data_IF_071653849144
#
_entry.id   IF_071653849144
#
_cell.length_a   1.000
_cell.length_b   1.000
_cell.length_c   1.000
_cell.angle_alpha   90.00
_cell.angle_beta   90.00
_cell.angle_gamma   90.00
#
_symmetry.space_group_name_H-M   'P 1'
#
loop_
_entity.id
_entity.type
_entity.pdbx_description
1 polymer ?
#
# COMPACT_ATOMS: atom_id res chain seq x y z
N UNK A 1 -15.53 -11.79 -7.73
CA UNK A 1 -16.07 -10.45 -6.79
C UNK A 1 -15.00 -9.58 -6.77
N UNK A 2 -14.50 -8.47 -7.94
CA UNK A 2 -13.41 -7.14 -7.80
C UNK A 2 -13.33 -6.60 -6.72
N UNK A 3 -12.26 -5.95 -6.78
CA UNK A 3 -12.08 -5.13 -5.37
C UNK A 3 -12.82 -3.76 -5.29
N UNK A 4 -13.12 -3.44 -6.69
CA UNK A 4 -14.22 -2.11 -7.10
C UNK A 4 -15.53 -2.56 -5.99
N UNK A 5 -16.34 -4.30 -6.57
CA UNK A 5 -17.30 -5.07 -5.78
C UNK A 5 -17.03 -4.50 -4.53
N UNK A 6 -15.74 -4.86 -3.76
CA UNK A 6 -16.18 -5.04 -2.70
C UNK A 6 -16.38 -3.52 -1.49
N UNK A 7 -15.01 -2.64 -2.45
CA UNK A 7 -15.73 -0.99 -1.76
C UNK A 7 -17.18 -0.42 -2.06
N UNK A 8 -17.74 -1.23 -3.29
CA UNK A 8 -18.93 -0.70 -3.43
C UNK A 8 -19.94 -0.94 -2.09
N UNK A 9 -19.73 -2.26 -2.21
CA UNK A 9 -20.67 -3.22 -0.92
C UNK A 9 -19.98 -2.41 0.49
N UNK A 10 -18.43 -2.22 0.52
CA UNK A 10 -18.31 -1.15 1.82
C UNK A 10 -18.86 -0.02 1.97
N UNK A 11 -18.64 0.82 1.33
CA UNK A 11 -19.83 1.91 1.13
C UNK A 11 -21.60 2.00 0.81
N UNK A 12 -21.71 1.11 0.80
CA UNK A 12 -23.39 0.54 0.84
C UNK A 12 -23.76 -0.30 1.89
N UNK A 13 -22.61 -0.26 3.39
CA UNK A 13 -22.94 -1.27 4.15
C UNK A 13 -23.27 -2.60 4.28
N UNK A 14 -23.00 -3.48 3.14
CA UNK A 14 -23.24 -4.63 2.82
C UNK A 14 -21.83 -5.25 2.84
N UNK A 15 -20.79 -4.72 3.13
CA UNK A 15 -19.68 -5.50 3.73
C UNK A 15 -19.60 -5.53 5.07
N UNK A 16 -20.12 -6.94 5.92
CA UNK A 16 -19.46 -6.83 7.36
C UNK A 16 -18.37 -7.82 7.90
N UNK A 17 -17.18 -7.22 8.46
CA UNK A 17 -16.15 -7.21 8.54
C UNK A 17 -16.29 -7.54 10.40
N UNK A 18 -16.35 -8.55 11.40
CA UNK A 18 -15.99 -9.37 12.72
C UNK A 18 -14.60 -8.36 13.04
N UNK A 19 -14.30 -7.05 13.25
CA UNK A 19 -13.12 -6.57 13.88
C UNK A 19 -13.31 -6.35 15.03
N UNK A 20 -12.21 -6.73 16.14
CA UNK A 20 -11.88 -5.71 17.54
C UNK A 20 -12.74 -4.24 17.29
N UNK A 21 -12.60 -3.62 18.25
CA UNK A 21 -12.69 -2.05 18.57
C UNK A 21 -11.48 -1.60 17.89
N UNK A 22 -11.37 -0.76 17.28
CA UNK A 22 -10.30 -0.12 16.63
C UNK A 22 -8.82 -0.69 16.01
N UNK A 23 -9.58 -2.03 15.45
CA UNK A 23 -8.63 -2.99 14.70
C UNK A 23 -9.08 -1.75 13.36
N UNK A 24 -9.42 -1.65 12.87
CA UNK A 24 -9.85 -0.90 11.58
C UNK A 24 -8.69 0.01 11.39
N UNK A 25 -8.80 1.17 12.80
CA UNK A 25 -7.71 2.27 12.62
C UNK A 25 -6.06 1.55 12.67
N UNK A 26 -6.10 -0.10 13.27
CA UNK A 26 -4.73 -0.18 12.99
C UNK A 26 -4.25 -0.37 12.18
N UNK A 27 -5.51 -1.42 11.39
CA UNK A 27 -5.15 -1.92 9.85
C UNK A 27 -4.95 -0.30 9.10
N UNK A 28 -5.09 0.90 9.13
CA UNK A 28 -5.36 2.04 8.51
C UNK A 28 -3.89 2.19 8.72
N UNK A 29 -3.46 2.92 10.15
CA UNK A 29 -2.04 2.82 10.62
C UNK A 29 -1.09 2.20 9.74
N UNK A 30 -1.03 0.52 10.23
CA UNK A 30 -0.12 -0.34 9.73
C UNK A 30 0.00 0.10 7.90
N UNK A 31 -0.89 -0.06 7.57
CA UNK A 31 -0.64 0.01 5.58
C UNK A 31 -0.21 1.66 5.45
N UNK A 32 -0.58 2.81 6.58
CA UNK A 32 0.34 3.51 5.98
C UNK A 32 1.84 3.80 6.48
N UNK A 33 1.93 3.02 7.32
CA UNK A 33 3.42 2.70 7.78
C UNK A 33 4.06 1.57 6.64
N UNK A 34 4.06 1.27 6.19
CA UNK A 34 4.14 0.17 5.21
C UNK A 34 4.55 0.94 4.38
N UNK A 35 3.50 1.68 3.40
CA UNK A 35 3.80 2.33 2.33
C UNK A 35 5.17 3.29 2.57
N UNK A 36 4.94 4.30 3.83
CA UNK A 36 6.62 4.70 3.91
C UNK A 36 7.58 3.66 3.82
N UNK A 37 7.94 2.73 4.29
CA UNK A 37 8.94 1.82 4.46
C UNK A 37 8.65 1.43 2.95
N UNK A 38 7.66 1.44 2.07
CA UNK A 38 8.52 0.89 0.70
C UNK A 38 8.57 2.57 -0.17
N UNK A 39 7.98 3.06 0.07
CA UNK A 39 8.77 4.70 -0.42
C UNK A 39 10.22 4.60 -0.18
N UNK A 40 10.76 4.28 1.28
CA UNK A 40 11.92 4.50 1.51
C UNK A 40 12.73 3.26 1.12
N UNK A 41 12.68 2.38 0.65
CA UNK A 41 13.53 1.34 -0.12
C UNK A 41 13.49 1.54 -1.91
N UNK A 42 12.30 2.17 -2.28
CA UNK A 42 12.11 2.61 -3.89
C UNK A 42 13.31 4.18 -3.83
N UNK A 43 13.26 5.01 -2.97
CA UNK A 43 14.27 5.54 -3.10
C UNK A 43 15.77 4.91 -2.94
N UNK A 44 16.39 4.13 -2.18
CA UNK A 44 17.23 3.50 -1.76
C UNK A 44 17.41 2.59 -3.35
N UNK A 45 16.36 2.14 -3.74
CA UNK A 45 16.72 1.05 -5.06
C UNK A 45 16.94 2.69 -6.60
N UNK A 46 16.54 3.40 -6.53
CA UNK A 46 16.91 4.93 -7.36
C UNK A 46 18.21 5.70 -7.26
N UNK A 47 18.58 5.23 -6.02
CA UNK A 47 20.23 6.21 -5.68
C UNK A 47 20.76 4.66 -6.04
N UNK A 48 20.73 3.73 -5.70
CA UNK A 48 21.49 2.75 -6.39
C UNK A 48 21.72 2.43 -7.71
N UNK A 49 20.85 2.69 -8.25
CA UNK A 49 20.95 3.10 -9.87
C UNK A 49 21.65 3.89 -10.68
N UNK A 50 22.37 4.90 -10.07
CA UNK A 50 22.98 5.90 -10.11
C UNK A 50 24.33 5.45 -9.47
N UNK A 51 24.48 4.69 -8.37
CA UNK A 51 25.59 4.50 -7.36
C UNK A 51 26.86 3.81 -7.77
N UNK A 52 28.07 4.95 -7.81
CA UNK A 52 29.40 3.74 -8.65
C UNK A 52 29.26 2.29 -7.29
N UNK A 53 29.52 1.17 -8.00
CA UNK A 53 29.08 -0.27 -7.22
C UNK A 53 30.77 -0.99 -6.80
N UNK A 54 31.82 0.01 -7.14
CA UNK A 54 33.07 -0.50 -7.18
C UNK A 54 33.50 -1.80 -7.37
N UNK A 55 32.96 -2.16 -9.01
CA UNK A 55 33.68 -3.07 -9.49
C UNK A 55 34.84 -2.69 -10.95
N UNK A 56 35.41 -1.06 -10.65
CA UNK A 56 36.70 -0.77 -11.11
C UNK A 56 35.76 -0.46 -13.08
N UNK A 57 34.64 0.07 -12.80
CA UNK A 57 34.09 0.03 -13.87
C UNK A 57 34.75 1.04 -14.89
N UNK A 58 35.53 2.21 -14.05
CA UNK A 58 36.25 2.93 -15.00
C UNK A 58 37.33 2.22 -15.97
N UNK A 59 38.04 0.70 -15.07
CA UNK A 59 39.32 0.13 -15.58
C UNK A 59 39.25 -0.76 -15.99
N UNK A 60 37.97 -1.50 -15.99
CA UNK A 60 37.49 -2.72 -16.49
C UNK A 60 36.47 -2.85 -17.59
N UNK A 61 36.05 -3.18 -18.71
CA UNK A 61 34.87 -3.42 -19.52
C UNK A 61 33.51 -4.31 -18.35
N UNK A 62 34.42 -5.46 -18.22
CA UNK A 62 33.58 -6.48 -16.88
C UNK A 62 32.97 -6.01 -15.91
N UNK A 63 33.96 -4.85 -15.53
CA UNK A 63 33.44 -4.26 -14.36
C UNK A 63 32.11 -3.35 -14.54
N UNK A 64 32.57 -2.46 -15.54
CA UNK A 64 31.25 -1.79 -16.14
C UNK A 64 29.76 -2.56 -16.31
N UNK A 65 29.73 -3.74 -16.61
CA UNK A 65 28.86 -4.59 -17.57
C UNK A 65 28.53 -5.05 -16.61
N UNK A 66 29.02 -5.25 -15.46
CA UNK A 66 28.31 -6.03 -14.04
C UNK A 66 27.80 -4.92 -13.23
N UNK A 67 28.50 -3.57 -12.80
CA UNK A 67 27.79 -2.58 -12.28
C UNK A 67 26.20 -2.09 -12.98
N UNK A 68 26.63 -2.05 -14.65
CA UNK A 68 24.94 -1.76 -15.50
C UNK A 68 23.88 -2.93 -14.92
N UNK A 69 24.67 -4.37 -14.60
CA UNK A 69 23.43 -5.39 -14.10
C UNK A 69 22.89 -5.07 -12.93
N UNK A 70 23.46 -5.12 -12.20
CA UNK A 70 22.88 -4.72 -10.59
C UNK A 70 21.93 -3.25 -10.75
N UNK A 71 22.44 -2.29 -11.17
CA UNK A 71 21.87 -1.33 -11.30
C UNK A 71 20.69 -1.06 -12.18
N UNK A 72 20.57 -1.84 -13.25
CA UNK A 72 19.29 -1.91 -13.65
C UNK A 72 17.99 -2.92 -12.92
N UNK A 73 18.58 -4.05 -12.30
CA UNK A 73 17.92 -4.64 -10.91
C UNK A 73 17.52 -3.44 -9.99
N UNK A 74 18.18 -2.63 -10.04
CA UNK A 74 17.65 -1.37 -8.41
C UNK A 74 16.65 -0.50 -9.33
N UNK A 75 17.04 0.03 -10.93
CA UNK A 75 15.75 0.77 -11.06
C UNK A 75 16.03 0.38 -13.09
N UNK A 76 15.08 1.34 -13.58
CA UNK A 76 15.08 1.42 -14.99
C UNK A 76 14.62 -0.09 -15.79
N UNK A 77 14.13 -1.33 -15.36
CA UNK A 77 13.24 -2.42 -15.79
C UNK A 77 11.73 -2.59 -15.78
N UNK A 78 11.27 -2.90 -16.14
CA UNK A 78 9.95 -3.55 -15.64
C UNK A 78 9.77 -4.15 -14.54
N UNK A 79 10.81 -4.93 -13.66
CA UNK A 79 11.01 -5.82 -13.30
C UNK A 79 12.16 -5.52 -11.77
N UNK A 80 12.23 -4.10 -12.07
CA UNK A 80 13.42 -3.73 -11.12
C UNK A 80 12.82 -3.45 -9.36
N UNK A 81 13.82 -3.30 -8.72
CA UNK A 81 12.91 -3.11 -7.30
C UNK A 81 12.04 -1.99 -7.00
N UNK A 82 12.59 -0.80 -7.84
CA UNK A 82 12.05 -0.02 -8.05
C UNK A 82 10.14 -0.07 -8.18
N UNK A 83 10.23 -0.88 -9.55
CA UNK A 83 9.14 -0.95 -9.79
C UNK A 83 8.40 -1.95 -9.35
N UNK A 84 9.07 -3.10 -8.72
CA UNK A 84 8.44 -3.50 -7.06
C UNK A 84 7.54 -3.04 -6.30
N UNK A 85 8.31 -2.37 -5.65
CA UNK A 85 8.13 -1.58 -4.41
C UNK A 85 6.96 -0.39 -4.66
N UNK A 86 7.01 0.18 -6.13
CA UNK A 86 5.27 1.22 -6.70
C UNK A 86 4.45 -0.11 -6.83
N UNK A 87 4.66 -1.52 -7.50
CA UNK A 87 3.61 -2.13 -7.25
C UNK A 87 2.81 -2.60 -5.82
N UNK A 88 3.64 -2.75 -5.00
CA UNK A 88 3.40 -3.06 -3.76
C UNK A 88 2.62 -1.95 -2.90
N UNK A 89 3.35 -0.58 -3.36
CA UNK A 89 2.23 0.38 -2.84
C UNK A 89 1.24 0.27 -3.38
N UNK A 90 1.20 0.46 -4.41
CA UNK A 90 -0.72 0.83 -5.84
C UNK A 90 -1.63 -0.26 -4.19
N UNK A 91 -1.06 -1.67 -4.56
CA UNK A 91 -2.08 -2.74 -3.81
C UNK A 91 -2.13 -2.33 -1.85
N UNK A 92 -1.32 -1.75 -1.39
CA UNK A 92 -1.20 -1.23 -0.21
C UNK A 92 -2.08 0.09 0.24
N UNK A 93 -2.49 0.81 -0.99
CA UNK A 93 -3.15 2.16 -0.54
C UNK A 93 -4.83 1.85 -1.23
N UNK A 94 -4.60 0.34 -2.09
CA UNK A 94 -5.94 0.05 -2.56
C UNK A 94 -6.88 -0.60 -1.33
N UNK A 95 -5.92 -1.37 -0.32
CA UNK A 95 -6.81 -2.19 0.76
C UNK A 95 -6.52 -1.09 1.81
N UNK A 96 -5.85 -0.11 1.79
CA UNK A 96 -6.17 1.08 2.79
C UNK A 96 -7.63 2.17 2.35
N UNK A 97 -7.73 2.00 1.06
CA UNK A 97 -8.61 2.99 0.96
C UNK A 97 -10.22 1.92 0.93
N UNK A 98 -9.96 0.72 1.08
CA UNK A 98 -11.30 -0.54 1.19
C UNK A 98 -11.64 -0.18 2.31
N UNK A 99 -10.45 -0.57 3.61
CA UNK A 99 -10.64 -0.49 5.07
C UNK A 99 -11.37 0.77 5.95
N UNK A 100 -10.70 1.96 4.73
CA UNK A 100 -11.52 3.56 4.93
C UNK A 100 -13.04 3.46 4.66
N UNK A 101 -13.61 3.02 3.45
CA UNK A 101 -14.68 2.86 2.68
C UNK A 101 -15.49 1.79 4.34
N UNK A 102 -14.61 0.82 4.59
CA UNK A 102 -15.53 0.06 5.53
C UNK A 102 -15.97 0.66 6.91
N UNK A 103 -14.99 1.52 7.37
CA UNK A 103 -15.01 2.45 8.80
C UNK A 103 -16.21 3.38 8.48
N UNK A 104 -16.16 3.87 7.53
CA UNK A 104 -17.13 4.95 7.18
C UNK A 104 -18.62 4.25 6.99
N UNK A 105 -18.82 3.23 6.62
CA UNK A 105 -20.06 2.47 6.52
C UNK A 105 -20.59 2.27 7.72
N UNK A 106 -19.73 1.49 8.73
CA UNK A 106 -19.53 0.91 10.10
C UNK A 106 -20.16 2.20 10.67
N UNK A 107 -19.64 3.33 10.99
CA UNK A 107 -19.86 4.71 12.06
C UNK A 107 -21.56 5.21 11.33
N UNK A 108 -21.82 5.08 9.96
CA UNK A 108 -22.67 5.49 9.37
C UNK A 108 -23.87 4.49 9.60
N UNK A 109 -23.91 3.43 9.87
CA UNK A 109 -24.82 2.48 10.37
C UNK A 109 -25.24 2.21 11.61
N UNK A 110 -24.10 2.62 12.38
CA UNK A 110 -24.44 2.58 13.81
C UNK A 110 -24.91 3.63 14.38
N UNK A 111 -24.31 5.08 13.97
CA UNK A 111 -25.69 6.33 13.88
C UNK A 111 -26.90 5.90 13.45
N UNK A 112 -27.20 5.53 12.60
CA UNK A 112 -28.12 5.41 11.91
C UNK A 112 -28.99 4.52 12.71
N UNK A 113 -28.83 3.41 13.78
CA UNK A 113 -29.42 2.31 14.50
C UNK A 113 -29.53 3.27 15.94
N UNK A 114 -28.45 3.80 16.19
CA UNK A 114 -28.92 4.30 17.65
C UNK A 114 -29.77 5.80 17.27
N UNK A 115 -30.03 6.36 16.13
CA UNK A 115 -31.21 7.58 16.03
C UNK A 115 -32.17 6.30 16.39
N UNK A 116 -32.80 5.47 15.40
CA UNK A 116 -33.86 4.65 15.13
C UNK A 116 -34.20 4.20 16.58
N UNK A 117 -33.42 3.35 17.25
CA UNK A 117 -33.93 2.82 18.40
C UNK A 117 -34.03 4.10 19.67
N UNK A 118 -33.62 5.07 19.66
CA UNK A 118 -33.88 6.38 20.38
C UNK A 118 -35.26 7.38 20.12
N UNK A 119 -35.54 6.91 18.88
CA UNK A 119 -36.85 7.07 18.64
C UNK A 119 -38.09 6.58 18.76
N UNK A 120 -37.73 5.19 18.83
CA UNK A 120 -39.14 4.29 19.66
C UNK A 120 -39.40 3.99 21.16
N UNK A 121 -38.32 4.44 21.58
CA UNK A 121 -38.46 4.46 23.19
C UNK A 121 -38.43 5.98 23.81
N UNK A 122 -39.72 6.78 23.47
CA UNK A 122 -40.22 7.70 23.40
C UNK A 122 -42.43 8.06 23.49
#
# INVERSE_FOLDING_TARGET
>A
MSLDDLKQNAKDGRLVLHLEDGAIDAIIAACGGYVQALEDLRRDARDLAGYPLGFAEAKLPSGATLAQAFQHKASGSATSADNTFQSHIDQVEEMKTLFAALRKGYKATDANNANSFGQSGR
#
